data_IF_937921638440
#
_entry.id   IF_937921638440
#
_cell.length_a   1.000
_cell.length_b   1.000
_cell.length_c   1.000
_cell.angle_alpha   90.00
_cell.angle_beta   90.00
_cell.angle_gamma   90.00
#
_symmetry.space_group_name_H-M   'P 1'
#
loop_
_entity.id
_entity.type
_entity.pdbx_description
1 polymer ?
#
# COMPACT_ATOMS: atom_id res chain seq x y z
N UNK A 1 15.71 -51.03 -41.01
CA UNK A 1 14.56 -52.13 -40.53
C UNK A 1 14.80 -51.36 -38.53
N UNK A 2 13.80 -50.64 -38.09
CA UNK A 2 12.90 -50.81 -37.54
C UNK A 2 13.09 -51.67 -36.25
N UNK A 3 12.50 -50.40 -34.65
CA UNK A 3 12.04 -50.07 -34.54
C UNK A 3 12.64 -49.34 -32.91
N UNK A 4 12.84 -48.26 -33.09
CA UNK A 4 12.78 -47.40 -31.81
C UNK A 4 11.14 -47.18 -31.31
N UNK A 5 10.54 -47.77 -30.02
CA UNK A 5 10.05 -48.05 -29.32
C UNK A 5 10.15 -46.62 -28.49
N UNK A 6 8.90 -45.63 -29.04
CA UNK A 6 8.61 -44.66 -28.59
C UNK A 6 8.15 -45.00 -26.64
N UNK A 7 9.05 -44.35 -26.16
CA UNK A 7 8.43 -44.78 -24.53
C UNK A 7 7.00 -44.05 -24.92
N UNK A 8 5.73 -45.10 -24.34
CA UNK A 8 4.62 -44.55 -24.97
C UNK A 8 4.41 -44.02 -23.48
N UNK A 9 4.43 -42.43 -24.11
CA UNK A 9 3.73 -41.12 -23.11
C UNK A 9 2.73 -41.66 -22.31
N UNK A 10 2.63 -41.78 -21.14
CA UNK A 10 1.75 -41.92 -20.53
C UNK A 10 0.40 -40.95 -20.84
N UNK A 11 -0.27 -41.20 -21.47
CA UNK A 11 -1.44 -39.88 -22.00
C UNK A 11 -2.40 -40.85 -21.30
N UNK A 12 -2.05 -40.77 -19.77
CA UNK A 12 -3.07 -41.61 -18.23
C UNK A 12 -2.95 -40.47 -17.76
N UNK A 13 -4.24 -39.49 -17.37
CA UNK A 13 -4.39 -38.82 -16.95
C UNK A 13 -4.40 -37.02 -16.89
N UNK A 14 -4.67 -36.41 -18.11
CA UNK A 14 -5.38 -35.41 -17.85
C UNK A 14 -6.42 -35.46 -17.30
N UNK A 15 -6.85 -35.76 -15.93
CA UNK A 15 -8.42 -36.75 -15.70
C UNK A 15 -8.65 -35.19 -14.91
N UNK A 16 -8.27 -34.41 -14.75
CA UNK A 16 -8.44 -32.66 -14.10
C UNK A 16 -8.53 -31.84 -14.60
N UNK A 17 -9.42 -30.87 -14.88
CA UNK A 17 -9.20 -29.73 -15.21
C UNK A 17 -8.24 -28.62 -14.78
N UNK A 18 -8.18 -29.16 -13.70
CA UNK A 18 -6.86 -28.00 -12.99
C UNK A 18 -5.66 -28.47 -13.78
N UNK A 19 -5.10 -29.40 -13.47
CA UNK A 19 -4.13 -29.65 -14.37
C UNK A 19 -2.90 -29.47 -15.98
N UNK A 20 -4.60 -28.81 -16.50
CA UNK A 20 -4.36 -28.06 -17.80
C UNK A 20 -4.57 -26.62 -17.45
N UNK A 21 -5.25 -26.18 -16.58
CA UNK A 21 -5.34 -24.78 -16.28
C UNK A 21 -3.60 -24.41 -15.41
N UNK A 22 -3.30 -25.19 -14.80
CA UNK A 22 -1.88 -25.25 -14.03
C UNK A 22 -0.92 -24.85 -14.95
N UNK A 23 -0.87 -25.85 -16.32
CA UNK A 23 0.13 -25.85 -17.46
C UNK A 23 0.16 -24.32 -18.24
N UNK A 24 -1.02 -24.01 -18.24
CA UNK A 24 -1.30 -22.79 -18.76
C UNK A 24 -1.30 -21.36 -18.27
N UNK A 25 -1.43 -21.29 -17.12
CA UNK A 25 -1.18 -20.00 -16.28
C UNK A 25 -0.17 -19.87 -15.88
N UNK A 26 0.49 -18.25 -15.87
CA UNK A 26 1.97 -17.97 -15.54
C UNK A 26 2.24 -18.18 -13.94
N UNK A 27 1.28 -18.25 -13.09
CA UNK A 27 1.05 -18.25 -11.98
C UNK A 27 0.30 -19.54 -11.32
N UNK A 28 0.87 -20.24 -10.40
CA UNK A 28 0.35 -21.15 -9.42
C UNK A 28 -1.11 -20.69 -8.72
N UNK A 29 -1.08 -19.43 -8.39
CA UNK A 29 -1.80 -18.63 -7.79
C UNK A 29 -3.56 -18.63 -8.73
N UNK A 30 -3.13 -18.48 -9.64
CA UNK A 30 -4.31 -18.14 -10.97
C UNK A 30 -5.24 -19.49 -10.39
N UNK A 31 -5.12 -20.34 -10.35
CA UNK A 31 -5.99 -21.69 -10.45
C UNK A 31 -6.54 -22.01 -8.92
N UNK A 32 -6.15 -21.58 -8.36
CA UNK A 32 -6.93 -21.68 -6.44
C UNK A 32 -8.18 -21.33 -6.55
N UNK A 33 -9.03 -21.63 -5.88
CA UNK A 33 -10.63 -20.80 -5.38
C UNK A 33 -10.10 -19.55 -5.01
N UNK A 34 -10.52 -18.27 -5.79
CA UNK A 34 -10.68 -17.08 -4.69
C UNK A 34 -10.76 -17.02 -2.99
N UNK A 35 -11.23 -17.57 -2.64
CA UNK A 35 -11.23 -17.66 -0.91
C UNK A 35 -10.31 -18.40 -0.18
N UNK A 36 -9.50 -19.21 -1.02
CA UNK A 36 -8.06 -19.97 -0.81
C UNK A 36 -6.71 -19.16 -1.09
N UNK A 37 -6.85 -17.81 -1.92
CA UNK A 37 -5.79 -16.49 -2.26
C UNK A 37 -5.17 -16.51 -1.04
N UNK A 38 -5.88 -16.23 0.31
CA UNK A 38 -5.87 -15.59 1.04
C UNK A 38 -6.12 -16.24 2.64
N UNK A 39 -5.05 -16.27 3.58
CA UNK A 39 -5.00 -16.87 4.55
C UNK A 39 -6.07 -16.03 5.50
N UNK A 40 -6.84 -17.24 6.37
CA UNK A 40 -8.03 -16.79 7.11
C UNK A 40 -7.73 -16.29 8.17
N UNK A 41 -7.69 -14.96 8.35
CA UNK A 41 -7.16 -13.67 9.83
C UNK A 41 -8.26 -14.59 10.91
N UNK A 42 -7.13 -15.29 11.88
CA UNK A 42 -8.32 -15.75 13.34
C UNK A 42 -7.62 -14.53 14.47
N UNK A 43 -8.28 -14.47 15.68
CA UNK A 43 -7.94 -13.84 16.78
C UNK A 43 -7.44 -12.38 16.49
N UNK A 44 -5.92 -12.17 16.70
CA UNK A 44 -5.64 -10.71 16.93
C UNK A 44 -5.65 -10.23 15.33
N UNK A 45 -5.16 -11.19 14.42
CA UNK A 45 -5.67 -10.72 13.26
C UNK A 45 -6.49 -9.84 12.45
N UNK A 46 -8.03 -10.65 13.21
CA UNK A 46 -9.14 -9.74 13.23
C UNK A 46 -9.54 -8.30 13.48
N UNK A 47 -8.67 -8.39 15.27
CA UNK A 47 -8.55 -7.18 15.68
C UNK A 47 -7.68 -5.80 15.32
N UNK A 48 -6.39 -6.53 14.42
CA UNK A 48 -6.22 -5.44 13.51
C UNK A 48 -6.52 -4.99 12.10
N UNK A 49 -7.25 -5.97 11.57
CA UNK A 49 -8.52 -5.19 10.17
C UNK A 49 -9.72 -4.83 10.98
N UNK A 50 -9.97 -4.72 12.16
CA UNK A 50 -11.61 -3.81 12.56
C UNK A 50 -11.14 -2.83 12.82
N UNK A 51 -9.76 -2.43 13.74
CA UNK A 51 -9.26 -1.72 13.77
C UNK A 51 -8.57 -0.60 12.38
N UNK A 52 -8.59 -1.27 11.16
CA UNK A 52 -8.62 -0.27 10.03
C UNK A 52 -9.60 0.20 9.32
N UNK A 53 -10.92 -0.67 9.80
CA UNK A 53 -12.06 -0.30 9.33
C UNK A 53 -12.57 0.50 10.15
N UNK A 54 -12.62 0.64 11.35
CA UNK A 54 -13.07 1.29 12.34
C UNK A 54 -12.40 2.63 12.18
N UNK A 55 -10.94 3.68 11.24
CA UNK A 55 -10.13 4.21 11.69
C UNK A 55 -10.89 5.92 11.02
N UNK A 56 -11.67 5.72 10.08
CA UNK A 56 -11.96 6.57 9.47
C UNK A 56 -13.29 7.15 10.65
N UNK A 57 -14.05 6.54 10.48
CA UNK A 57 -14.61 6.64 12.11
C UNK A 57 -14.00 7.59 13.58
N UNK A 58 -13.09 6.68 14.11
CA UNK A 58 -12.51 7.46 14.81
C UNK A 58 -11.65 9.12 14.73
N UNK A 59 -11.46 9.47 13.06
CA UNK A 59 -11.17 10.74 12.81
C UNK A 59 -12.03 11.70 12.45
N UNK A 60 -13.46 11.36 12.15
CA UNK A 60 -14.39 11.47 12.14
C UNK A 60 -15.01 12.76 13.53
N UNK A 61 -15.03 11.11 14.23
CA UNK A 61 -15.03 11.67 16.20
C UNK A 61 -14.10 12.78 16.36
N UNK A 62 -12.81 12.53 15.96
CA UNK A 62 -11.54 13.30 16.09
C UNK A 62 -11.55 14.55 15.56
N UNK A 63 -12.38 15.21 14.71
CA UNK A 63 -12.25 16.12 14.23
C UNK A 63 -13.80 16.73 14.63
N UNK A 64 -14.80 16.19 15.01
CA UNK A 64 -15.74 16.69 15.34
C UNK A 64 -15.22 17.27 17.18
N UNK A 65 -14.08 16.56 17.45
CA UNK A 65 -13.67 17.17 19.04
C UNK A 65 -12.81 18.74 18.99
N UNK A 66 -11.82 18.41 18.30
CA UNK A 66 -10.55 19.40 17.58
C UNK A 66 -10.66 20.06 16.87
N UNK A 67 -11.89 19.95 15.61
CA UNK A 67 -11.73 20.72 14.59
C UNK A 67 -10.82 20.21 13.22
N UNK A 68 -11.12 20.82 12.29
CA UNK A 68 -10.53 20.29 10.89
C UNK A 68 -8.90 20.99 10.47
N UNK A 69 -8.94 21.66 11.52
CA UNK A 69 -7.56 22.18 11.50
C UNK A 69 -6.67 21.97 12.55
N UNK A 70 -6.80 21.26 13.48
CA UNK A 70 -6.13 20.90 14.25
C UNK A 70 -5.23 19.43 13.59
N UNK A 71 -3.49 19.30 13.69
CA UNK A 71 -3.32 18.29 13.69
C UNK A 71 -3.17 16.76 14.38
N UNK A 72 -3.89 16.84 15.68
CA UNK A 72 -4.66 16.05 16.80
C UNK A 72 -5.00 14.75 16.02
N UNK A 73 -6.31 14.94 15.18
CA UNK A 73 -6.97 13.89 14.54
C UNK A 73 -6.18 13.09 13.13
N UNK A 74 -5.43 13.87 12.95
CA UNK A 74 -4.48 13.42 12.06
C UNK A 74 -3.60 12.37 12.31
N UNK A 75 -2.69 13.07 13.96
CA UNK A 75 -1.84 11.39 14.38
C UNK A 75 -3.07 10.93 14.88
N UNK A 76 -3.86 10.78 15.59
CA UNK A 76 -4.63 10.04 16.11
C UNK A 76 -4.98 8.86 14.58
N UNK A 77 -5.04 9.03 13.55
CA UNK A 77 -5.52 8.53 12.59
C UNK A 77 -4.41 7.52 12.19
N UNK A 78 -2.86 8.31 12.37
CA UNK A 78 -1.63 7.67 11.62
C UNK A 78 -1.39 6.82 13.10
N UNK A 79 -2.21 6.97 14.31
CA UNK A 79 -1.48 5.85 15.16
C UNK A 79 -2.24 4.18 14.76
N UNK A 80 -3.57 4.39 14.96
CA UNK A 80 -4.61 3.61 14.57
C UNK A 80 -3.87 3.10 13.60
N UNK A 81 -3.56 3.40 12.49
CA UNK A 81 -3.19 3.10 11.03
C UNK A 81 -1.64 2.34 11.41
N UNK A 82 -1.27 2.80 11.91
CA UNK A 82 0.44 2.23 12.67
C UNK A 82 0.20 0.74 13.31
N UNK A 83 -0.72 0.84 14.37
CA UNK A 83 -0.95 -0.47 15.23
C UNK A 83 -2.00 -1.21 15.01
N UNK A 84 -2.74 -1.08 13.33
CA UNK A 84 -3.35 -1.74 13.07
C UNK A 84 -2.33 -2.81 11.91
N UNK A 85 -1.43 -2.35 11.81
CA UNK A 85 -0.49 -2.87 10.62
C UNK A 85 0.49 -3.57 11.58
N UNK A 86 1.07 -2.83 12.98
CA UNK A 86 2.04 -3.58 13.91
C UNK A 86 1.00 -5.25 13.98
N UNK A 87 -0.10 -5.04 14.52
CA UNK A 87 -1.10 -6.23 14.99
C UNK A 87 -0.96 -7.26 13.73
N UNK A 88 -1.26 -6.33 12.46
CA UNK A 88 -1.00 -7.81 11.09
C UNK A 88 0.61 -8.31 10.84
N UNK A 89 1.31 -7.36 11.74
CA UNK A 89 2.57 -8.14 11.16
C UNK A 89 2.99 -8.98 12.33
N UNK A 90 2.75 -8.84 13.33
CA UNK A 90 2.88 -9.53 14.60
C UNK A 90 2.17 -10.98 13.86
N UNK A 91 0.63 -10.83 13.73
CA UNK A 91 -0.06 -12.24 13.68
C UNK A 91 0.38 -12.78 12.60
N UNK A 92 0.95 -11.92 11.25
CA UNK A 92 1.78 -13.06 10.32
C UNK A 92 2.86 -13.87 10.29
N UNK A 93 3.78 -13.06 11.50
CA UNK A 93 5.13 -13.50 11.47
C UNK A 93 4.86 -14.62 12.99
N UNK A 94 3.90 -14.34 13.67
CA UNK A 94 3.87 -15.77 14.46
C UNK A 94 3.11 -16.96 14.01
N UNK A 95 1.36 -16.75 13.11
CA UNK A 95 1.23 -18.01 12.21
C UNK A 95 1.71 -18.08 11.27
N UNK A 96 2.15 -17.56 9.95
CA UNK A 96 2.67 -18.41 9.00
C UNK A 96 4.16 -18.45 9.23
N UNK A 97 4.14 -20.34 8.77
CA UNK A 97 5.91 -20.43 9.17
C UNK A 97 6.52 -19.52 7.76
N UNK A 98 7.22 -19.18 8.43
CA UNK A 98 8.07 -18.41 7.16
C UNK A 98 7.63 -16.76 7.42
N UNK A 99 6.58 -16.63 8.36
CA UNK A 99 6.11 -14.80 8.11
C UNK A 99 5.58 -14.07 6.96
N UNK A 100 6.43 -13.33 6.82
CA UNK A 100 6.07 -11.92 5.26
C UNK A 100 6.45 -12.57 4.21
N UNK A 101 7.47 -13.80 4.15
CA UNK A 101 8.28 -13.84 2.84
C UNK A 101 7.01 -15.24 2.37
N UNK A 102 5.99 -15.69 3.34
CA UNK A 102 5.24 -16.23 2.56
C UNK A 102 3.86 -16.06 2.33
N UNK A 103 3.85 -14.92 2.76
CA UNK A 103 2.16 -14.29 2.25
C UNK A 103 2.03 -14.18 0.76
N UNK A 104 0.77 -14.34 0.45
CA UNK A 104 0.28 -14.67 -1.10
C UNK A 104 1.06 -13.22 -1.66
N UNK A 105 0.89 -13.41 -3.24
CA UNK A 105 0.92 -12.08 -3.93
C UNK A 105 0.17 -11.03 -3.69
N UNK A 106 -1.64 -11.61 -3.59
CA UNK A 106 -2.58 -10.72 -3.37
C UNK A 106 -2.47 -9.99 -1.61
N UNK A 107 -2.06 -10.73 -1.03
CA UNK A 107 -1.76 -10.09 0.39
C UNK A 107 -0.82 -8.96 -0.15
N UNK A 108 0.22 -9.11 -0.24
CA UNK A 108 1.50 -8.10 -0.34
C UNK A 108 0.91 -7.50 -1.06
N UNK A 109 0.17 -7.43 -2.26
CA UNK A 109 -0.46 -6.33 -2.89
C UNK A 109 -1.42 -5.43 -2.37
N UNK A 110 -1.92 -5.83 -1.36
CA UNK A 110 -3.40 -5.29 -0.54
C UNK A 110 -2.23 -4.52 0.45
N UNK A 111 -1.00 -4.79 0.93
CA UNK A 111 -0.40 -4.07 1.95
C UNK A 111 0.14 -3.38 1.43
N UNK A 112 0.46 -3.54 0.36
CA UNK A 112 0.98 -2.49 -0.44
C UNK A 112 0.69 -0.97 -0.84
N UNK A 113 -0.77 -1.56 -1.39
CA UNK A 113 -1.96 -0.75 -1.59
C UNK A 113 -2.11 0.29 -0.53
N UNK A 114 -2.21 -0.52 1.03
CA UNK A 114 -2.48 0.05 2.44
C UNK A 114 -1.46 1.60 2.31
N UNK A 115 0.02 0.84 2.46
CA UNK A 115 1.22 1.59 2.50
C UNK A 115 1.02 3.01 1.80
N UNK A 116 0.72 2.74 0.34
CA UNK A 116 0.52 4.16 -0.44
C UNK A 116 -0.27 4.65 0.20
N UNK A 117 -1.97 4.38 0.22
CA UNK A 117 -2.26 4.80 0.74
C UNK A 117 -1.74 5.96 2.14
N UNK A 118 -1.25 4.95 2.83
CA UNK A 118 -0.42 5.85 4.20
C UNK A 118 -0.06 6.97 4.04
N UNK A 119 1.38 6.73 2.79
CA UNK A 119 2.29 7.63 2.20
C UNK A 119 1.05 9.10 1.24
N UNK A 120 0.29 8.68 0.82
CA UNK A 120 -0.42 9.45 0.55
C UNK A 120 -1.01 10.55 1.67
N UNK A 121 -1.71 10.20 2.85
CA UNK A 121 -2.26 10.79 3.82
C UNK A 121 -1.17 10.82 4.57
N UNK A 122 0.15 11.11 4.58
CA UNK A 122 1.11 11.67 5.30
C UNK A 122 1.42 12.34 4.64
N UNK A 123 1.44 12.94 3.27
CA UNK A 123 1.75 13.78 2.09
C UNK A 123 0.89 14.74 2.38
N UNK A 124 -0.05 14.43 2.32
CA UNK A 124 -1.57 15.34 2.40
C UNK A 124 -1.85 15.95 3.43
N UNK A 125 -1.60 15.38 4.93
CA UNK A 125 -1.71 16.29 6.11
C UNK A 125 -0.74 17.25 6.42
N UNK A 126 -0.93 17.82 7.87
CA UNK A 126 -0.21 19.29 7.89
C UNK A 126 1.68 18.69 8.16
N UNK A 127 1.93 17.46 7.74
CA UNK A 127 3.19 17.33 7.30
C UNK A 127 3.72 17.94 6.53
N UNK A 128 2.71 18.34 5.58
CA UNK A 128 3.25 18.84 4.57
C UNK A 128 3.32 20.20 4.70
N UNK A 129 2.19 20.79 5.20
CA UNK A 129 2.33 22.40 5.44
C UNK A 129 3.54 23.04 6.64
N UNK A 130 3.21 22.18 7.56
CA UNK A 130 4.74 22.56 8.42
C UNK A 130 6.31 21.48 8.26
N UNK A 131 6.61 20.80 7.87
CA UNK A 131 7.70 19.72 7.71
C UNK A 131 8.06 20.06 6.22
N UNK A 132 7.08 19.52 5.38
CA UNK A 132 8.02 19.71 3.97
C UNK A 132 7.88 20.61 3.24
N UNK A 133 7.17 21.84 3.78
CA UNK A 133 7.15 22.91 2.80
C UNK A 133 8.23 23.88 3.51
N UNK A 134 8.91 23.85 4.26
CA UNK A 134 9.86 24.33 5.14
C UNK A 134 11.25 23.96 4.44
N UNK A 135 11.00 22.40 4.42
CA UNK A 135 12.57 21.78 4.09
C UNK A 135 12.83 22.00 2.26
N UNK A 136 11.68 22.21 1.81
CA UNK A 136 11.35 22.37 0.06
C UNK A 136 11.62 24.01 -0.34
N UNK A 137 11.44 25.06 0.74
CA UNK A 137 11.53 26.19 0.43
C UNK A 137 13.16 26.45 0.77
N UNK A 138 13.44 26.12 2.06
CA UNK A 138 15.37 25.97 2.37
C UNK A 138 15.99 25.15 1.21
N UNK A 139 15.37 23.93 0.67
CA UNK A 139 16.23 23.18 -0.62
C UNK A 139 16.67 23.95 -1.62
N UNK A 140 15.08 24.94 -2.20
CA UNK A 140 14.99 25.76 -3.46
C UNK A 140 15.95 26.94 -2.94
N UNK A 141 15.97 27.57 -1.80
CA UNK A 141 16.87 28.52 -1.59
C UNK A 141 18.19 28.15 -1.69
N UNK A 142 18.68 27.19 -1.07
CA UNK A 142 19.93 26.50 -1.57
C UNK A 142 20.47 26.23 -3.15
N UNK A 143 19.72 25.78 -3.70
CA UNK A 143 19.42 25.14 -5.03
C UNK A 143 19.53 26.72 -5.83
N UNK A 144 18.64 27.31 -5.74
CA UNK A 144 18.61 29.06 -6.24
C UNK A 144 20.05 29.49 -6.33
N UNK A 145 20.72 29.16 -5.51
CA UNK A 145 22.00 30.27 -5.28
C UNK A 145 23.45 29.32 -5.94
N UNK A 146 23.12 28.16 -6.45
CA UNK A 146 23.69 27.69 -7.76
C UNK A 146 23.38 27.42 -9.17
N UNK A 147 24.26 28.28 -9.56
CA UNK A 147 24.12 28.39 -11.16
C UNK A 147 23.45 27.41 -12.29
N UNK A 148 24.04 26.25 -12.17
CA UNK A 148 23.31 25.16 -12.79
C UNK A 148 21.84 24.44 -12.31
N UNK A 149 21.40 24.53 -11.39
CA UNK A 149 20.14 24.64 -10.75
C UNK A 149 19.33 25.23 -10.52
N UNK A 150 19.32 26.67 -10.80
CA UNK A 150 18.89 27.77 -10.27
C UNK A 150 17.48 27.72 -11.70
N UNK A 151 17.58 26.94 -12.99
CA UNK A 151 16.63 26.60 -13.66
C UNK A 151 15.51 26.02 -13.45
N UNK A 152 15.69 24.87 -12.53
CA UNK A 152 14.72 24.23 -11.98
C UNK A 152 13.88 25.10 -10.53
N UNK A 153 14.75 25.86 -9.86
CA UNK A 153 14.13 26.48 -8.63
C UNK A 153 13.62 27.69 -9.29
N UNK A 154 14.00 28.56 -10.81
CA UNK A 154 12.79 29.00 -11.49
C UNK A 154 11.69 28.34 -11.90
N UNK A 155 11.53 27.33 -12.33
CA UNK A 155 10.40 26.48 -12.90
C UNK A 155 9.57 26.25 -11.65
N UNK A 156 9.98 25.96 -11.20
CA UNK A 156 9.33 24.96 -9.34
C UNK A 156 8.35 26.58 -8.75
N UNK A 157 9.02 27.90 -8.81
CA UNK A 157 8.52 28.89 -8.41
C UNK A 157 7.40 29.40 -9.29
N UNK A 158 7.29 29.59 -10.45
CA UNK A 158 6.64 29.34 -11.42
C UNK A 158 5.30 28.54 -10.89
N UNK A 159 5.61 27.11 -11.23
CA UNK A 159 4.43 26.25 -10.27
C UNK A 159 3.82 26.77 -8.88
N UNK A 160 4.43 27.16 -8.00
CA UNK A 160 3.88 27.35 -6.91
C UNK A 160 3.02 27.99 -6.79
N UNK A 161 2.57 29.15 -7.58
CA UNK A 161 0.89 29.72 -7.44
C UNK A 161 -0.14 29.05 -7.92
N UNK A 162 0.48 28.09 -9.17
CA UNK A 162 -0.99 26.71 -10.06
C UNK A 162 -1.08 25.95 -8.44
N UNK A 163 -0.35 25.15 -8.06
CA UNK A 163 -0.66 24.83 -6.98
C UNK A 163 -1.52 24.86 -6.20
N UNK A 164 -1.08 26.51 -5.53
CA UNK A 164 -1.75 26.84 -4.44
C UNK A 164 -3.26 27.16 -4.49
N UNK A 165 -3.90 27.51 -6.13
CA UNK A 165 -4.99 27.66 -6.58
C UNK A 165 -5.82 26.46 -7.10
N UNK A 166 -5.30 25.07 -7.04
CA UNK A 166 -5.93 23.61 -7.40
C UNK A 166 -5.79 23.29 -5.52
N UNK A 167 -5.21 23.56 -5.02
CA UNK A 167 -5.83 23.29 -3.69
C UNK A 167 -6.96 23.64 -2.65
N UNK A 168 -6.70 25.03 -3.18
CA UNK A 168 -7.77 26.10 -2.72
C UNK A 168 -8.61 25.63 -3.91
N UNK A 169 -9.27 25.32 -4.75
CA UNK A 169 -10.43 25.04 -5.43
C UNK A 169 -10.97 23.57 -4.80
N UNK A 170 -10.15 22.56 -4.74
CA UNK A 170 -10.58 20.93 -4.52
C UNK A 170 -10.80 20.65 -3.35
N UNK A 171 -10.87 21.88 -2.45
CA UNK A 171 -10.66 22.18 -0.79
C UNK A 171 -12.10 23.00 -0.40
N UNK A 172 -12.91 23.81 -1.32
CA UNK A 172 -14.43 24.11 -1.33
C UNK A 172 -15.52 22.86 -1.52
#
# INVERSE_FOLDING_TARGET
RTRRTRPKLSVALSTSPKDYLVSRTLLVEDVRKPKDLVHRLEGIGKVGEYLHVIRPLIYVLAIRKWGNRAWRPWIISLIIELLSRYIAYYYYTTRIPGGHRWLSTLEKEEQMRRLRQLWYYLLRGPLYEKFTKIYINGFCDTVSTKPLISLLGSVLRDYQPLWENIHYYTSS
#
